data_IF_738396162868
#
_entry.id   IF_738396162868
#
_cell.length_a   1.000
_cell.length_b   1.000
_cell.length_c   1.000
_cell.angle_alpha   90.00
_cell.angle_beta   90.00
_cell.angle_gamma   90.00
#
_symmetry.space_group_name_H-M   'P 1'
#
loop_
_entity.id
_entity.type
_entity.pdbx_description
1 polymer ?
#
# COMPACT_ATOMS: atom_id res chain seq x y z
N UNK A 1 -7.59 9.21 22.57
CA UNK A 1 -8.11 9.61 21.11
C UNK A 1 -8.80 8.60 20.23
N UNK A 2 -9.90 8.26 19.60
CA UNK A 2 -10.58 7.78 18.67
C UNK A 2 -9.68 6.70 17.61
N UNK A 3 -8.90 5.94 17.18
CA UNK A 3 -8.75 5.58 16.48
C UNK A 3 -9.32 4.21 15.48
N UNK A 4 -9.71 4.32 14.27
CA UNK A 4 -10.18 3.46 13.38
C UNK A 4 -9.39 3.19 12.41
N UNK A 5 -9.59 1.95 11.96
CA UNK A 5 -8.84 1.02 10.98
C UNK A 5 -9.74 0.38 9.67
N UNK A 6 -9.68 0.76 8.83
CA UNK A 6 -10.51 0.05 7.82
C UNK A 6 -8.90 -0.66 7.13
N UNK A 7 -9.66 -1.95 6.89
CA UNK A 7 -9.07 -3.44 6.12
C UNK A 7 -9.12 -4.26 5.19
N UNK A 8 -8.75 -4.64 4.30
CA UNK A 8 -8.96 -5.20 3.58
C UNK A 8 -9.13 -7.16 4.07
N UNK A 9 -8.38 -7.03 4.98
CA UNK A 9 -7.69 -8.16 5.78
C UNK A 9 -7.30 -9.29 4.77
N UNK A 10 -6.57 -8.92 4.08
CA UNK A 10 -5.30 -9.93 3.62
C UNK A 10 -4.09 -10.10 4.90
N UNK A 11 -3.19 -10.99 4.62
CA UNK A 11 -2.49 -11.38 5.98
C UNK A 11 -2.03 -10.04 6.73
N UNK A 12 -1.38 -9.33 5.53
CA UNK A 12 -1.02 -8.16 6.09
C UNK A 12 -2.32 -6.79 6.83
N UNK A 13 -3.39 -6.31 6.46
CA UNK A 13 -4.37 -5.84 7.08
C UNK A 13 -4.11 -6.92 8.61
N UNK A 14 -4.41 -8.47 8.68
CA UNK A 14 -4.62 -8.85 9.90
C UNK A 14 -3.54 -8.39 10.63
N UNK A 15 -2.18 -9.02 10.42
CA UNK A 15 -1.17 -8.95 11.29
C UNK A 15 -1.10 -7.14 12.07
N UNK A 16 -1.41 -6.26 11.20
CA UNK A 16 -1.66 -4.78 11.40
C UNK A 16 -2.56 -4.32 12.43
N UNK A 17 -3.49 -5.16 12.23
CA UNK A 17 -4.64 -5.12 13.41
C UNK A 17 -4.90 -5.73 13.99
N UNK A 18 -4.35 -7.05 14.24
CA UNK A 18 -3.71 -7.46 15.80
C UNK A 18 -2.66 -6.76 16.60
N UNK A 19 -1.58 -6.37 15.90
CA UNK A 19 -0.68 -5.59 16.18
C UNK A 19 -0.93 -4.88 17.06
N UNK A 20 -1.34 -3.68 16.17
CA UNK A 20 -2.22 -2.22 16.71
C UNK A 20 -3.16 -2.46 17.94
N UNK A 21 -4.17 -2.82 17.76
CA UNK A 21 -5.29 -3.41 18.73
C UNK A 21 -4.39 -3.32 20.19
N UNK A 22 -3.58 -4.77 20.03
CA UNK A 22 -2.69 -5.29 21.36
C UNK A 22 -2.13 -4.24 22.07
N UNK A 23 -1.50 -3.20 20.77
CA UNK A 23 -0.96 -2.17 21.60
C UNK A 23 -1.67 -0.90 21.81
N UNK A 24 -2.93 -0.98 21.60
CA UNK A 24 -3.81 -0.19 22.54
C UNK A 24 -3.84 1.66 21.46
N UNK A 25 -3.36 0.92 19.97
CA UNK A 25 -3.07 2.17 19.10
C UNK A 25 -4.44 2.60 18.59
N UNK A 26 -4.94 1.46 17.83
CA UNK A 26 -6.65 1.27 17.31
C UNK A 26 -7.74 0.72 18.34
N UNK A 27 -8.97 1.60 18.91
CA UNK A 27 -9.99 0.52 19.34
C UNK A 27 -10.74 -0.01 18.44
N UNK A 28 -11.30 0.39 17.27
CA UNK A 28 -11.49 -0.17 16.09
C UNK A 28 -11.09 -0.36 15.01
N UNK A 29 -11.97 -1.84 14.24
CA UNK A 29 -11.70 -2.28 12.84
C UNK A 29 -12.59 -2.22 12.13
N UNK A 30 -12.58 -1.89 11.57
CA UNK A 30 -13.70 -2.24 10.16
C UNK A 30 -13.12 -3.27 8.94
N UNK A 31 -13.79 -4.35 9.05
CA UNK A 31 -13.39 -4.92 7.42
C UNK A 31 -14.18 -4.49 6.64
N UNK A 32 -13.58 -4.45 5.21
CA UNK A 32 -13.70 -4.25 3.88
C UNK A 32 -13.84 -6.01 3.46
N UNK A 33 -14.88 -6.15 2.64
CA UNK A 33 -15.42 -7.08 1.85
C UNK A 33 -15.36 -6.72 0.52
N UNK A 34 -14.06 -7.45 -0.06
CA UNK A 34 -14.15 -7.19 -1.40
C UNK A 34 -15.25 -7.53 -2.00
N UNK A 35 -16.03 -6.62 -2.92
CA UNK A 35 -16.88 -7.19 -3.81
C UNK A 35 -16.52 -7.38 -4.97
N UNK A 36 -16.97 -8.25 -6.10
CA UNK A 36 -16.59 -8.55 -7.24
C UNK A 36 -16.90 -7.34 -8.07
N UNK A 37 -16.34 -7.04 -9.18
CA UNK A 37 -16.56 -5.76 -9.64
C UNK A 37 -17.89 -5.64 -10.18
N UNK A 38 -19.08 -4.61 -9.89
CA UNK A 38 -20.34 -4.80 -10.46
C UNK A 38 -20.70 -4.89 -11.74
N UNK A 39 -21.17 -5.81 -12.50
CA UNK A 39 -21.44 -5.88 -13.71
C UNK A 39 -21.59 -5.02 -14.76
N UNK A 40 -20.85 -4.74 -15.33
CA UNK A 40 -21.35 -3.12 -16.13
C UNK A 40 -22.50 -4.83 -17.27
N UNK A 41 -23.73 -3.65 -17.57
CA UNK A 41 -24.74 -4.87 -18.65
C UNK A 41 -23.98 -4.36 -19.59
N UNK A 42 -23.35 -6.38 -20.00
CA UNK A 42 -23.05 -6.05 -21.59
C UNK A 42 -24.13 -5.10 -22.51
N UNK A 43 -23.10 -4.78 -23.38
CA UNK A 43 -24.81 -4.05 -24.83
C UNK A 43 -25.15 -5.45 -25.24
N UNK A 44 -26.30 -5.46 -25.44
CA UNK A 44 -27.14 -6.25 -26.24
C UNK A 44 -26.17 -6.92 -27.53
N UNK A 45 -25.83 -7.90 -28.51
CA UNK A 45 -24.81 -8.05 -29.48
C UNK A 45 -25.33 -9.24 -29.95
N UNK A 46 -25.12 -9.50 -31.09
CA UNK A 46 -25.56 -10.54 -32.31
C UNK A 46 -24.97 -11.87 -31.92
N UNK A 47 -25.11 -12.45 -32.43
CA UNK A 47 -24.46 -14.30 -32.09
C UNK A 47 -22.93 -14.28 -32.39
N UNK A 48 -22.65 -13.78 -34.11
CA UNK A 48 -20.96 -13.65 -34.32
C UNK A 48 -19.75 -13.20 -33.91
N UNK A 49 -20.17 -11.35 -33.57
CA UNK A 49 -19.69 -11.19 -32.33
C UNK A 49 -19.22 -11.28 -30.95
N UNK A 50 -20.24 -12.79 -30.64
CA UNK A 50 -19.98 -13.54 -29.31
C UNK A 50 -18.61 -14.46 -29.55
N UNK A 51 -19.26 -15.19 -31.01
CA UNK A 51 -17.86 -16.40 -31.09
C UNK A 51 -16.44 -15.75 -31.18
N UNK A 52 -16.19 -14.70 -32.09
CA UNK A 52 -15.33 -14.13 -32.28
C UNK A 52 -14.24 -13.30 -31.20
N UNK A 53 -15.10 -13.52 -30.14
CA UNK A 53 -14.35 -13.25 -28.21
C UNK A 53 -14.74 -14.04 -27.51
N UNK A 54 -14.56 -15.41 -28.34
CA UNK A 54 -14.47 -17.25 -27.72
C UNK A 54 -13.18 -16.94 -27.33
N UNK A 55 -11.89 -17.17 -28.08
CA UNK A 55 -10.77 -17.13 -27.71
C UNK A 55 -9.52 -16.21 -27.10
N UNK A 56 -10.25 -14.93 -27.05
CA UNK A 56 -10.15 -13.93 -26.35
C UNK A 56 -10.58 -14.10 -24.53
N UNK A 57 -11.84 -14.33 -24.55
CA UNK A 57 -12.68 -14.50 -23.37
C UNK A 57 -12.18 -15.76 -22.63
N UNK A 58 -11.84 -16.82 -23.40
CA UNK A 58 -10.80 -17.86 -22.56
C UNK A 58 -9.52 -17.45 -22.24
N UNK A 59 -8.79 -16.95 -22.64
CA UNK A 59 -7.06 -16.62 -22.90
C UNK A 59 -7.86 -15.64 -21.69
N UNK A 60 -8.22 -14.68 -21.22
CA UNK A 60 -8.60 -13.69 -20.20
C UNK A 60 -8.99 -14.87 -18.97
N UNK A 61 -10.04 -15.25 -18.78
CA UNK A 61 -10.64 -16.39 -18.02
C UNK A 61 -9.18 -17.05 -17.46
N UNK A 62 -7.90 -17.72 -18.17
CA UNK A 62 -7.27 -18.47 -18.30
C UNK A 62 -5.99 -17.36 -17.42
N UNK A 63 -5.92 -16.81 -18.12
CA UNK A 63 -5.04 -15.50 -17.38
C UNK A 63 -5.38 -14.98 -15.42
N UNK A 64 -6.81 -14.64 -15.09
CA UNK A 64 -7.19 -14.56 -14.40
C UNK A 64 -7.41 -15.70 -13.48
N UNK A 65 -7.45 -16.71 -13.82
CA UNK A 65 -7.59 -18.17 -12.66
C UNK A 65 -5.93 -17.90 -12.32
N UNK A 66 -4.96 -18.22 -13.30
CA UNK A 66 -3.42 -18.12 -13.06
C UNK A 66 -3.00 -16.96 -11.98
N UNK A 67 -3.49 -15.46 -12.05
CA UNK A 67 -3.16 -14.70 -11.43
C UNK A 67 -3.83 -14.48 -9.98
N UNK A 68 -4.79 -15.26 -9.85
CA UNK A 68 -5.76 -15.53 -8.48
C UNK A 68 -5.12 -16.60 -7.76
N UNK A 69 -4.47 -17.33 -8.45
CA UNK A 69 -3.47 -18.52 -7.87
C UNK A 69 -2.53 -17.83 -7.02
N UNK A 70 -1.81 -17.38 -8.23
CA UNK A 70 -0.41 -16.32 -7.57
C UNK A 70 -0.82 -15.72 -6.49
N UNK A 71 -1.46 -14.75 -6.60
CA UNK A 71 -1.81 -13.96 -5.40
C UNK A 71 -2.39 -15.01 -4.29
N UNK A 72 -2.95 -15.53 -4.35
CA UNK A 72 -3.64 -16.85 -2.96
C UNK A 72 -1.69 -17.10 -2.70
N UNK A 73 -1.31 -17.55 -3.73
CA UNK A 73 0.22 -18.40 -3.39
C UNK A 73 0.90 -17.47 -2.25
N UNK A 74 1.16 -16.13 -3.08
CA UNK A 74 1.72 -15.10 -2.08
C UNK A 74 0.91 -14.38 -0.95
N UNK A 75 -0.31 -14.70 -0.70
CA UNK A 75 -1.12 -14.63 0.83
C UNK A 75 -0.29 -15.69 1.89
N UNK A 76 -0.12 -17.16 0.98
CA UNK A 76 0.52 -18.57 1.85
C UNK A 76 1.47 -18.12 2.29
N UNK A 77 2.35 -17.50 1.40
CA UNK A 77 3.99 -16.94 1.97
C UNK A 77 3.99 -16.13 2.43
N UNK A 78 3.19 -15.08 2.40
CA UNK A 78 3.19 -13.69 3.41
C UNK A 78 2.72 -14.51 5.13
N UNK A 79 1.51 -14.71 4.92
CA UNK A 79 1.21 -15.98 5.97
C UNK A 79 2.17 -16.46 6.55
N UNK A 80 2.91 -17.11 6.04
CA UNK A 80 3.97 -17.78 6.75
C UNK A 80 4.90 -17.20 7.48
N UNK A 81 5.51 -15.85 6.92
CA UNK A 81 6.31 -14.94 7.08
C UNK A 81 5.85 -14.14 8.32
N UNK A 82 4.87 -13.81 8.56
CA UNK A 82 4.14 -13.01 9.25
C UNK A 82 3.89 -13.43 10.48
N UNK A 83 3.44 -14.96 10.39
CA UNK A 83 2.28 -15.88 11.28
C UNK A 83 3.02 -17.09 11.96
N UNK A 84 3.95 -17.68 10.90
CA UNK A 84 4.26 -18.72 10.88
C UNK A 84 3.24 -20.08 10.20
N UNK A 85 2.48 -19.74 10.02
CA UNK A 85 1.50 -20.19 9.66
C UNK A 85 0.86 -20.16 8.14
N UNK A 86 0.32 -20.97 7.10
CA UNK A 86 -0.08 -20.49 5.86
C UNK A 86 -1.17 -20.18 5.71
N UNK A 87 -2.24 -19.88 6.93
CA UNK A 87 -3.26 -19.07 7.00
C UNK A 87 -3.19 -18.03 8.34
N UNK A 88 -3.40 -17.13 7.94
CA UNK A 88 -3.55 -15.63 8.87
C UNK A 88 -4.81 -16.16 10.22
N UNK A 89 -3.86 -16.09 11.12
CA UNK A 89 -5.30 -16.09 12.66
C UNK A 89 -6.38 -14.75 11.89
N UNK A 90 -7.65 -15.74 12.34
CA UNK A 90 -8.64 -14.79 12.79
C UNK A 90 -8.69 -13.53 13.25
N UNK A 91 -9.10 -12.33 12.89
CA UNK A 91 -8.75 -11.10 14.47
C UNK A 91 -10.07 -10.44 13.90
N UNK A 92 -10.74 -10.10 15.02
CA UNK A 92 -12.07 -9.59 15.38
C UNK A 92 -12.14 -8.21 14.59
N UNK A 93 -13.42 -8.35 13.78
CA UNK A 93 -13.72 -6.76 13.35
C UNK A 93 -14.60 -6.45 14.38
N UNK A 94 -14.93 -5.23 14.31
CA UNK A 94 -16.25 -4.50 15.22
C UNK A 94 -17.39 -4.45 13.78
N UNK A 95 -16.63 -4.51 12.83
CA UNK A 95 -17.85 -4.10 11.79
C UNK A 95 -17.09 -4.56 10.60
N UNK A 96 -17.98 -5.09 9.38
CA UNK A 96 -18.13 -5.45 8.03
C UNK A 96 -18.63 -4.52 7.57
N UNK A 97 -17.71 -4.20 6.45
CA UNK A 97 -18.97 -3.31 5.50
C UNK A 97 -18.35 -3.85 3.79
N UNK A 98 -18.72 -3.76 2.62
CA UNK A 98 -18.51 -3.90 1.37
C UNK A 98 -18.08 -2.85 0.34
N UNK A 99 -17.23 -3.02 -0.40
CA UNK A 99 -16.12 -2.53 -1.03
C UNK A 99 -17.27 -2.10 -2.08
N UNK A 100 -18.23 -2.05 -2.39
CA UNK A 100 -19.16 -1.25 -3.13
C UNK A 100 -20.22 -0.85 -2.65
N UNK A 101 -19.96 -0.40 -1.07
CA UNK A 101 -21.14 0.50 -0.11
C UNK A 101 -20.56 1.18 0.80
N UNK A 102 -18.92 0.79 1.31
CA UNK A 102 -18.22 1.72 1.70
C UNK A 102 -18.04 3.42 0.93
N UNK A 103 -18.58 3.89 0.01
CA UNK A 103 -19.39 5.15 -0.05
C UNK A 103 -20.30 5.52 0.18
N UNK A 104 -21.51 4.68 0.67
CA UNK A 104 -22.51 4.77 0.90
C UNK A 104 -23.02 5.78 2.13
N UNK A 105 -24.44 6.19 1.96
CA UNK A 105 -25.10 6.96 2.96
C UNK A 105 -24.73 5.79 4.56
N UNK A 106 -24.92 4.74 4.58
CA UNK A 106 -25.39 4.14 5.70
C UNK A 106 -24.12 3.66 6.42
N UNK A 107 -23.23 3.85 5.50
CA UNK A 107 -21.47 3.54 6.03
C UNK A 107 -21.25 4.72 6.49
N UNK A 108 -21.48 5.91 6.12
CA UNK A 108 -20.88 7.30 6.55
C UNK A 108 -21.36 7.68 7.79
N UNK A 109 -23.11 7.38 8.11
CA UNK A 109 -23.44 7.07 9.33
C UNK A 109 -22.56 6.43 10.06
N UNK A 110 -22.59 5.22 10.12
CA UNK A 110 -22.11 4.17 11.26
C UNK A 110 -20.52 4.82 11.12
N UNK A 111 -19.65 5.19 10.98
CA UNK A 111 -18.76 5.78 10.75
C UNK A 111 -18.13 7.27 11.50
N UNK A 112 -19.39 8.30 11.06
CA UNK A 112 -19.97 9.16 11.94
C UNK A 112 -20.44 8.83 13.76
N UNK A 113 -21.06 8.03 13.84
CA UNK A 113 -21.43 7.41 14.99
C UNK A 113 -20.04 6.87 15.89
N UNK A 114 -19.14 6.09 15.19
CA UNK A 114 -17.58 6.29 15.99
C UNK A 114 -17.22 6.62 16.44
N UNK A 115 -17.64 8.61 15.93
CA UNK A 115 -16.59 10.08 16.17
C UNK A 115 -15.08 9.60 16.29
N UNK A 116 -14.61 9.03 15.18
CA UNK A 116 -13.19 8.91 14.48
C UNK A 116 -12.72 9.86 14.81
N UNK A 117 -11.44 10.04 15.52
CA UNK A 117 -10.24 11.16 15.48
C UNK A 117 -9.44 11.11 14.20
N UNK A 118 -9.04 9.84 14.00
CA UNK A 118 -8.10 9.40 13.16
C UNK A 118 -8.66 8.24 12.57
N UNK A 119 -8.91 7.93 11.17
CA UNK A 119 -8.92 6.42 10.56
C UNK A 119 -7.33 5.82 9.51
N UNK A 120 -7.24 4.88 10.48
CA UNK A 120 -6.13 3.90 9.31
C UNK A 120 -6.34 3.24 8.31
N UNK A 121 -5.84 3.33 6.72
CA UNK A 121 -6.51 3.01 5.86
C UNK A 121 -5.61 1.48 5.07
N UNK A 122 -5.99 0.59 5.65
CA UNK A 122 -5.07 -0.78 4.85
C UNK A 122 -5.93 -1.68 3.96
N UNK A 123 -5.40 -1.16 2.31
CA UNK A 123 -6.37 -1.89 1.04
C UNK A 123 -8.03 -2.00 1.26
N UNK A 124 -8.22 -0.47 1.35
CA UNK A 124 -9.44 -0.17 0.75
C UNK A 124 -9.75 0.54 -0.91
N UNK A 125 -11.21 0.15 -1.78
CA UNK A 125 -11.37 0.93 -2.61
C UNK A 125 -11.11 2.28 -2.47
N UNK A 126 -11.38 2.98 -3.69
CA UNK A 126 -10.76 4.45 -3.65
C UNK A 126 -12.52 5.83 -2.63
N UNK A 127 -12.10 5.70 -1.56
CA UNK A 127 -12.95 6.74 -0.68
C UNK A 127 -13.12 8.15 -1.27
N UNK A 128 -14.34 8.50 -1.50
CA UNK A 128 -15.16 9.95 -1.70
C UNK A 128 -14.74 10.86 -0.39
N UNK A 129 -14.74 11.63 -0.77
CA UNK A 129 -14.40 13.25 0.21
C UNK A 129 -15.30 12.85 1.47
N UNK A 130 -16.75 12.54 1.21
CA UNK A 130 -17.33 13.20 2.33
C UNK A 130 -17.45 12.08 3.16
N UNK A 131 -16.83 10.77 2.85
CA UNK A 131 -16.13 9.23 3.90
C UNK A 131 -15.06 9.85 4.48
N UNK A 132 -13.97 10.53 3.79
CA UNK A 132 -12.47 10.72 4.21
C UNK A 132 -12.08 11.79 4.98
N UNK A 133 -13.18 12.73 4.84
CA UNK A 133 -13.02 14.07 5.69
C UNK A 133 -14.23 14.13 6.88
N UNK A 134 -14.46 13.07 7.49
CA UNK A 134 -15.32 12.33 8.63
C UNK A 134 -14.19 12.55 9.57
N UNK A 135 -13.47 12.16 9.56
CA UNK A 135 -12.56 11.72 10.92
C UNK A 135 -11.48 13.28 11.53
N UNK A 136 -11.82 13.52 12.41
CA UNK A 136 -11.14 15.35 12.97
C UNK A 136 -9.66 15.59 11.75
N UNK A 137 -8.79 14.45 12.60
CA UNK A 137 -7.69 14.78 11.87
C UNK A 137 -7.34 14.15 10.52
N UNK A 138 -8.31 12.91 9.29
CA UNK A 138 -8.52 13.02 8.48
C UNK A 138 -7.86 11.20 8.65
N UNK A 139 -7.49 10.91 7.39
CA UNK A 139 -7.64 9.41 6.74
C UNK A 139 -5.69 9.24 6.72
N UNK A 140 -5.17 8.31 7.38
CA UNK A 140 -3.81 8.15 7.19
C UNK A 140 -3.84 6.13 6.24
N UNK A 141 -3.27 6.43 5.09
CA UNK A 141 -2.96 5.54 4.31
C UNK A 141 -1.91 4.78 4.40
N UNK A 142 -2.03 3.62 4.37
CA UNK A 142 -0.70 2.72 4.21
C UNK A 142 -0.68 2.62 2.78
N UNK A 143 0.23 2.93 2.39
CA UNK A 143 0.34 2.39 0.71
C UNK A 143 1.89 1.82 0.86
N UNK A 144 1.81 0.44 0.31
CA UNK A 144 2.80 -0.62 -0.17
C UNK A 144 3.91 -0.25 -1.36
N UNK A 145 4.09 0.90 -1.54
CA UNK A 145 5.22 1.54 -2.42
C UNK A 145 5.74 2.78 -2.01
N UNK A 146 7.26 3.21 -2.79
CA UNK A 146 7.12 4.50 -2.38
C UNK A 146 6.54 5.73 -3.09
N UNK A 147 5.63 6.59 -2.46
CA UNK A 147 4.83 7.54 -3.24
C UNK A 147 5.71 8.84 -3.02
N UNK A 148 5.29 9.63 -4.45
CA UNK A 148 5.04 9.84 -5.97
C UNK A 148 5.11 8.60 -6.77
N UNK A 149 6.71 7.97 -6.83
CA UNK A 149 7.05 7.23 -7.66
C UNK A 149 6.39 5.59 -8.22
N UNK A 150 5.71 5.41 -7.20
CA UNK A 150 5.02 4.48 -7.44
C UNK A 150 3.64 4.07 -6.82
N UNK A 151 2.94 4.41 -7.33
CA UNK A 151 1.06 4.72 -6.52
C UNK A 151 0.18 3.35 -7.18
N UNK A 152 -0.91 3.25 -6.58
CA UNK A 152 -1.82 2.41 -7.34
C UNK A 152 -1.01 0.66 -6.65
N UNK A 153 -1.35 -0.13 -7.42
CA UNK A 153 -1.24 -1.84 -7.11
C UNK A 153 -0.02 -2.25 -7.30
N UNK A 154 -0.01 -3.32 -6.64
CA UNK A 154 1.87 -4.07 -6.89
C UNK A 154 2.72 -3.37 -6.87
N UNK A 155 3.03 -2.50 -6.09
CA UNK A 155 4.05 -1.41 -5.83
C UNK A 155 5.02 -1.76 -4.96
N UNK A 156 5.12 -2.91 -4.67
CA UNK A 156 6.39 -3.83 -4.00
C UNK A 156 6.74 -4.40 -5.45
N UNK A 157 6.17 -5.21 -6.38
CA UNK A 157 6.35 -5.95 -7.53
C UNK A 157 7.36 -4.88 -8.59
N UNK A 158 6.05 -3.78 -8.32
CA UNK A 158 6.85 -3.26 -10.41
C UNK A 158 8.13 -2.26 -9.81
N UNK A 159 8.62 -1.79 -8.52
CA UNK A 159 10.34 -1.78 -8.79
C UNK A 159 11.13 -2.92 -8.72
N UNK A 160 10.38 -3.73 -8.39
CA UNK A 160 11.45 -4.95 -8.45
C UNK A 160 11.62 -5.86 -9.94
N UNK A 161 10.04 -5.73 -10.88
CA UNK A 161 9.90 -5.63 -12.25
C UNK A 161 10.89 -5.04 -13.26
N UNK A 162 10.95 -3.39 -12.38
CA UNK A 162 11.80 -2.62 -13.38
C UNK A 162 13.50 -2.16 -13.23
N UNK A 163 13.90 -3.03 -11.81
CA UNK A 163 14.86 -2.99 -11.59
C UNK A 163 15.79 -1.86 -10.90
N UNK A 164 14.22 -0.90 -10.15
CA UNK A 164 14.13 -0.16 -9.58
C UNK A 164 14.21 -0.37 -7.79
N UNK A 165 15.32 -0.89 -7.79
CA UNK A 165 14.86 -1.23 -6.24
C UNK A 165 14.92 -0.21 -5.13
N UNK A 166 15.64 1.30 -5.13
CA UNK A 166 15.56 1.95 -4.17
C UNK A 166 13.89 2.74 -4.09
N UNK A 167 12.80 2.56 -4.70
CA UNK A 167 11.71 2.31 -4.48
C UNK A 167 10.74 1.17 -4.05
N UNK A 168 11.17 0.69 -3.48
CA UNK A 168 11.07 -0.98 -2.91
C UNK A 168 10.73 -0.39 -1.05
N UNK A 169 9.28 -0.31 -0.62
CA UNK A 169 9.18 0.45 0.58
C UNK A 169 7.23 0.42 0.98
N UNK A 170 7.54 1.28 1.89
CA UNK A 170 6.09 1.59 2.37
C UNK A 170 6.07 3.57 2.45
N UNK A 171 5.02 3.77 1.67
CA UNK A 171 4.75 5.27 2.37
C UNK A 171 3.27 5.16 2.98
N UNK A 172 3.43 5.92 4.37
CA UNK A 172 2.38 6.63 5.29
C UNK A 172 1.73 7.46 4.50
N UNK A 173 0.69 8.36 4.05
CA UNK A 173 0.36 9.60 3.75
C UNK A 173 -1.14 9.90 3.87
N UNK A 174 -1.46 11.13 3.87
CA UNK A 174 -3.12 11.53 3.59
C UNK A 174 -4.03 11.26 3.15
N UNK A 175 -5.02 10.64 3.02
CA UNK A 175 -5.88 10.37 2.27
C UNK A 175 -6.31 11.45 1.76
N UNK A 176 -6.08 11.62 0.18
CA UNK A 176 -6.68 12.75 -0.40
C UNK A 176 -7.29 12.14 -1.54
N UNK A 177 -7.90 13.54 -2.61
CA UNK A 177 -8.40 13.34 -4.15
C UNK A 177 -7.63 13.29 -4.50
N UNK A 178 -7.41 11.98 -5.57
CA UNK A 178 -7.01 10.94 -6.11
C UNK A 178 -6.25 10.09 -5.74
N UNK A 179 -5.16 9.01 -6.55
CA UNK A 179 -4.60 7.68 -6.14
C UNK A 179 -3.31 8.41 -5.44
N UNK A 180 -2.76 7.67 -4.13
CA UNK A 180 -1.88 8.08 -3.41
C UNK A 180 -1.34 9.19 -3.53
N UNK A 181 -2.03 10.51 -2.86
CA UNK A 181 -2.01 12.02 -4.33
C UNK A 181 -1.22 13.09 -2.43
N UNK A 182 -2.11 12.65 -1.15
CA UNK A 182 -1.57 13.08 -0.34
C UNK A 182 -0.23 13.40 0.30
N UNK A 183 -0.63 14.24 1.51
CA UNK A 183 1.30 14.90 2.33
C UNK A 183 1.48 12.95 2.57
N UNK A 184 2.95 13.13 2.33
CA UNK A 184 3.63 12.14 2.93
C UNK A 184 3.50 12.43 4.65
N UNK A 185 3.32 11.35 5.12
CA UNK A 185 4.02 11.47 6.61
C UNK A 185 5.20 11.28 6.90
N UNK A 186 5.29 9.93 5.82
CA UNK A 186 6.95 8.72 6.52
C UNK A 186 7.01 8.40 4.79
N UNK A 187 8.11 7.65 4.71
CA UNK A 187 8.34 6.54 4.15
C UNK A 187 9.29 5.58 5.09
N UNK A 188 9.34 4.15 4.83
CA UNK A 188 10.23 3.24 5.41
C UNK A 188 10.47 2.68 4.13
N UNK A 189 11.87 1.90 4.39
CA UNK A 189 12.74 1.04 3.35
C UNK A 189 12.95 -0.11 3.88
N UNK A 190 12.09 -0.90 3.81
CA UNK A 190 13.20 -2.18 4.08
C UNK A 190 14.82 -2.67 3.81
N UNK A 191 14.99 -3.55 4.66
CA UNK A 191 16.15 -4.10 4.16
C UNK A 191 16.06 -5.27 3.43
N UNK A 192 17.00 -5.09 2.25
CA UNK A 192 16.62 -6.42 0.69
C UNK A 192 18.16 -7.26 0.97
N UNK A 193 17.83 -8.51 0.54
CA UNK A 193 19.12 -9.22 0.42
C UNK A 193 18.37 -9.97 -0.41
N UNK A 194 19.88 -10.73 -1.66
CA UNK A 194 19.68 -11.26 -2.91
C UNK A 194 18.45 -12.56 -2.95
N UNK A 195 18.05 -13.31 -1.37
CA UNK A 195 16.90 -14.30 -1.41
C UNK A 195 15.88 -13.86 -1.09
N UNK A 196 15.38 -12.42 -0.96
CA UNK A 196 13.99 -11.69 -0.52
C UNK A 196 13.61 -12.24 -1.99
N UNK A 197 11.92 -12.42 -1.36
CA UNK A 197 10.76 -12.76 -2.11
C UNK A 197 9.66 -11.78 -1.86
N UNK A 198 9.30 -11.46 -2.82
CA UNK A 198 7.85 -10.55 -2.75
C UNK A 198 6.87 -10.61 -1.92
N UNK A 199 6.97 -11.70 -0.53
CA UNK A 199 6.04 -12.02 0.12
C UNK A 199 7.38 -11.52 1.62
N UNK A 200 8.38 -11.96 1.35
CA UNK A 200 9.55 -11.25 2.80
C UNK A 200 9.44 -10.14 2.82
N UNK A 201 9.64 -9.35 1.76
CA UNK A 201 9.73 -8.24 1.22
C UNK A 201 8.18 -7.07 2.03
N UNK A 202 7.47 -7.70 1.51
CA UNK A 202 6.15 -7.57 2.07
C UNK A 202 5.72 -7.78 3.69
N UNK A 203 6.34 -8.74 4.20
CA UNK A 203 6.13 -8.82 5.57
C UNK A 203 7.07 -8.19 6.31
N UNK A 204 8.75 -7.72 5.69
CA UNK A 204 9.36 -6.55 6.38
C UNK A 204 8.87 -5.50 6.24
N UNK A 205 7.90 -4.69 5.43
CA UNK A 205 7.26 -3.56 5.04
C UNK A 205 6.10 -3.72 5.53
N UNK A 206 5.60 -4.65 5.79
CA UNK A 206 4.35 -4.60 7.04
C UNK A 206 4.32 -4.26 8.35
N UNK A 207 5.59 -5.00 8.95
CA UNK A 207 6.22 -4.92 10.25
C UNK A 207 6.15 -3.20 10.71
N UNK A 208 7.18 -2.59 9.31
CA UNK A 208 7.58 -1.00 9.34
C UNK A 208 6.39 0.07 9.33
N UNK A 209 5.15 -0.73 8.75
CA UNK A 209 3.88 0.11 8.51
C UNK A 209 3.06 -0.08 10.24
N UNK A 210 2.94 -0.96 10.61
CA UNK A 210 3.10 -0.83 11.91
C UNK A 210 3.30 -0.03 12.75
N UNK A 211 5.04 -0.24 13.05
CA UNK A 211 5.58 0.95 13.35
C UNK A 211 5.30 2.44 13.06
N UNK A 212 5.41 2.66 11.76
CA UNK A 212 4.70 4.19 11.65
C UNK A 212 3.51 4.31 12.03
N UNK A 213 2.42 3.77 11.47
CA UNK A 213 1.37 3.79 12.27
C UNK A 213 1.19 4.22 13.67
N UNK A 214 1.95 3.17 14.61
CA UNK A 214 1.85 4.01 15.82
C UNK A 214 2.51 5.16 16.29
N UNK A 215 3.82 5.52 15.40
CA UNK A 215 4.59 6.93 15.83
C UNK A 215 3.65 7.84 15.31
N UNK A 216 2.88 7.80 14.08
CA UNK A 216 1.97 8.29 13.83
C UNK A 216 1.08 8.91 14.40
N UNK A 217 0.15 7.75 15.45
CA UNK A 217 -1.14 8.06 16.46
C UNK A 217 -0.44 8.63 17.79
N UNK A 218 1.22 8.15 18.11
CA UNK A 218 1.81 8.96 19.45
C UNK A 218 1.87 10.29 18.69
N UNK A 219 2.01 10.98 18.13
CA UNK A 219 2.17 12.40 17.40
C UNK A 219 0.94 12.82 17.25
N UNK A 220 0.05 12.28 16.95
CA UNK A 220 -1.53 13.04 16.75
C UNK A 220 -2.10 13.15 18.24
N UNK A 221 -2.12 12.41 18.95
CA UNK A 221 -2.31 12.48 20.61
C UNK A 221 -1.28 13.79 21.31
N UNK A 222 -0.30 13.82 20.90
CA UNK A 222 0.75 14.55 21.56
C UNK A 222 0.82 16.15 21.01
N UNK A 223 0.24 16.23 19.97
CA UNK A 223 0.22 17.85 18.90
C UNK A 223 -1.49 17.93 18.25
N UNK A 224 -2.40 17.32 18.30
CA UNK A 224 -3.17 17.59 18.31
C UNK A 224 -3.56 17.80 16.90
N UNK A 225 -2.43 17.41 16.06
CA UNK A 225 -2.51 17.62 13.92
C UNK A 225 -1.51 16.43 13.26
N UNK A 226 -1.71 16.07 12.70
CA UNK A 226 -0.88 15.46 11.57
C UNK A 226 -0.50 16.43 10.75
N UNK A 227 1.35 16.50 10.75
CA UNK A 227 2.03 17.34 9.96
C UNK A 227 2.53 15.96 8.50
N UNK A 228 2.62 16.54 7.13
CA UNK A 228 2.73 16.04 6.20
C UNK A 228 3.44 16.50 5.20
N UNK A 229 4.04 16.51 4.31
CA UNK A 229 4.84 17.00 2.99
C UNK A 229 4.12 16.52 2.21
N UNK A 230 4.06 17.59 1.18
CA UNK A 230 3.19 17.71 -0.28
C UNK A 230 3.93 17.29 -1.24
N UNK A 231 3.77 15.94 -1.99
CA UNK A 231 4.62 15.19 -2.61
C UNK A 231 4.65 16.06 -3.85
N UNK A 232 6.55 16.17 -4.66
CA UNK A 232 6.78 16.87 -5.41
C UNK A 232 5.74 16.70 -7.08
N UNK A 233 5.41 15.66 -7.28
CA UNK A 233 4.72 15.14 -8.73
C UNK A 233 3.62 14.68 -8.15
N UNK A 234 2.95 13.44 -9.69
CA UNK A 234 2.32 12.43 -9.65
C UNK A 234 3.08 11.43 -9.81
N UNK A 235 4.12 11.24 -10.37
CA UNK A 235 4.82 10.08 -10.53
C UNK A 235 4.25 8.72 -11.54
N UNK A 236 4.19 7.37 -11.65
CA UNK A 236 3.91 6.64 -11.89
C UNK A 236 2.63 5.83 -11.55
N UNK A 237 1.73 5.94 -12.03
CA UNK A 237 0.38 5.31 -11.38
C UNK A 237 0.39 3.38 -12.12
N UNK A 238 -0.17 2.47 -11.38
CA UNK A 238 -0.20 1.47 -11.72
C UNK A 238 -1.37 0.97 -11.22
N UNK A 239 -2.22 0.73 -12.05
CA UNK A 239 -3.44 -0.10 -11.78
C UNK A 239 -3.92 -1.56 -12.02
N UNK A 240 -5.15 -2.36 -11.41
CA UNK A 240 -4.88 -3.98 -11.47
C UNK A 240 -4.95 -4.64 -12.56
N UNK A 241 -5.19 -4.04 -13.79
CA UNK A 241 -4.98 -4.26 -15.41
C UNK A 241 -3.85 -4.19 -15.84
N UNK A 242 -2.95 -3.35 -15.36
CA UNK A 242 -1.36 -3.23 -15.15
C UNK A 242 -0.45 -4.09 -15.49
N UNK A 243 -0.72 -5.59 -14.09
CA UNK A 243 -0.27 -6.62 -13.81
C UNK A 243 -0.61 -7.54 -14.64
N UNK A 244 -0.20 -8.27 -15.75
CA UNK A 244 -0.42 -9.57 -16.06
C UNK A 244 -0.05 -11.02 -16.30
N UNK A 245 0.08 -11.61 -16.08
CA UNK A 245 0.64 -12.97 -15.85
C UNK A 245 1.63 -13.54 -16.11
N UNK A 246 2.33 -12.86 -17.50
CA UNK A 246 3.43 -12.92 -18.22
C UNK A 246 4.15 -12.53 -17.65
N UNK A 247 3.93 -11.07 -16.95
CA UNK A 247 5.19 -10.37 -16.18
C UNK A 247 5.22 -11.05 -15.21
N UNK A 248 4.57 -11.52 -14.30
CA UNK A 248 5.14 -12.78 -13.02
C UNK A 248 5.89 -13.94 -13.46
N UNK A 249 5.57 -14.27 -14.62
CA UNK A 249 6.87 -15.26 -15.24
C UNK A 249 7.55 -14.71 -15.66
N UNK A 250 8.11 -13.93 -16.32
CA UNK A 250 8.95 -12.92 -17.09
C UNK A 250 9.99 -12.58 -15.71
N UNK A 251 9.48 -12.31 -14.46
CA UNK A 251 10.36 -11.82 -13.17
C UNK A 251 10.46 -13.11 -12.51
N UNK A 252 10.20 -13.90 -12.65
CA UNK A 252 10.29 -15.33 -11.77
C UNK A 252 11.25 -15.86 -12.38
N UNK A 253 11.20 -16.11 -14.08
CA UNK A 253 12.67 -16.57 -14.83
C UNK A 253 13.84 -15.73 -14.32
N UNK A 254 13.67 -14.38 -14.55
CA UNK A 254 14.93 -13.46 -14.39
C UNK A 254 15.19 -13.86 -13.39
N UNK A 255 15.02 -14.03 -11.87
CA UNK A 255 15.23 -14.54 -10.67
C UNK A 255 15.68 -15.44 -10.71
N UNK A 256 14.93 -16.61 -11.36
CA UNK A 256 16.01 -17.94 -11.34
C UNK A 256 17.01 -18.14 -11.80
N UNK A 257 17.17 -17.29 -13.29
CA UNK A 257 18.45 -17.45 -13.80
C UNK A 257 19.61 -16.43 -13.32
N UNK A 258 19.14 -15.77 -11.88
CA UNK A 258 19.67 -14.90 -11.26
C UNK A 258 20.21 -13.29 -12.35
N UNK A 259 19.14 -13.13 -13.26
CA UNK A 259 19.41 -11.98 -14.30
C UNK A 259 18.53 -10.53 -13.42
N UNK A 260 18.14 -11.59 -12.41
CA UNK A 260 17.59 -9.67 -11.60
C UNK A 260 17.74 -11.02 -10.08
N UNK A 261 19.18 -9.55 -9.38
CA UNK A 261 19.33 -9.48 -8.24
C UNK A 261 18.88 -8.64 -7.36
N UNK A 262 17.92 -8.65 -6.62
CA UNK A 262 18.13 -7.63 -5.13
C UNK A 262 18.97 -7.36 -4.82
N UNK A 263 19.31 -5.96 -4.63
CA UNK A 263 21.00 -5.80 -3.95
C UNK A 263 20.50 -5.66 -2.43
N UNK A 264 21.95 -5.87 -1.43
CA UNK A 264 22.12 -6.02 -0.35
C UNK A 264 21.76 -4.27 0.03
N UNK A 265 20.59 -4.04 1.23
CA UNK A 265 20.10 -2.68 1.03
C UNK A 265 19.96 -2.59 2.63
N UNK A 266 20.29 -1.87 3.71
CA UNK A 266 20.10 -1.55 4.85
C UNK A 266 18.60 -0.77 5.12
N UNK A 267 17.75 -1.14 5.94
CA UNK A 267 16.40 -0.24 6.18
C UNK A 267 16.76 0.98 6.59
N UNK A 268 15.71 1.48 6.29
CA UNK A 268 15.23 3.44 6.63
C UNK A 268 14.53 3.57 6.77
N UNK A 269 14.15 5.01 7.88
CA UNK A 269 12.93 5.39 8.10
C UNK A 269 13.09 6.70 7.56
N UNK A 270 12.52 7.30 6.95
CA UNK A 270 12.35 8.74 6.67
C UNK A 270 11.26 9.52 7.14
N UNK A 271 10.96 10.53 7.84
CA UNK A 271 10.03 11.22 8.86
C UNK A 271 9.52 12.45 7.80
N UNK A 272 8.35 13.27 7.85
CA UNK A 272 7.99 14.20 7.27
C UNK A 272 7.27 15.08 8.23
N UNK A 273 7.65 15.43 9.49
CA UNK A 273 6.45 16.18 9.99
C UNK A 273 7.17 17.65 10.01
N UNK A 274 6.02 18.50 9.99
CA UNK A 274 6.70 20.03 10.50
C UNK A 274 6.58 20.40 11.84
N UNK A 275 7.84 20.67 12.00
CA UNK A 275 7.95 21.30 13.41
C UNK A 275 7.40 22.51 13.52
N UNK A 276 6.39 22.39 14.92
CA UNK A 276 5.97 23.95 15.10
C UNK A 276 7.05 25.23 15.59
N UNK A 277 7.49 25.66 14.27
CA UNK A 277 8.11 27.24 15.02
C UNK A 277 9.39 26.31 15.76
N UNK A 278 10.77 26.24 15.00
CA UNK A 278 11.64 26.73 15.27
C UNK A 278 12.66 27.17 14.13
N UNK A 279 12.73 28.44 14.08
CA UNK A 279 13.34 28.91 13.41
C UNK A 279 15.17 28.54 13.15
N UNK A 280 15.75 28.51 12.38
CA UNK A 280 17.32 27.99 11.98
C UNK A 280 17.93 28.07 14.17
N UNK A 281 18.07 26.99 14.10
CA UNK A 281 18.94 26.92 15.49
C UNK A 281 18.67 24.94 16.08
N UNK A 282 20.53 24.50 15.71
CA UNK A 282 20.59 23.37 16.80
C UNK A 282 19.70 22.21 17.02
N UNK A 283 20.15 20.89 16.78
CA UNK A 283 19.67 19.52 17.03
C UNK A 283 20.23 19.94 18.39
N UNK A 284 19.90 19.62 19.55
CA UNK A 284 19.77 19.30 20.69
C UNK A 284 19.49 17.46 21.12
N UNK A 285 20.14 16.99 21.38
CA UNK A 285 20.45 15.37 21.98
C UNK A 285 18.99 15.53 23.26
N UNK A 286 18.49 15.01 23.20
CA UNK A 286 17.69 14.20 24.33
C UNK A 286 17.49 12.87 24.55
N UNK A 287 18.46 12.47 25.77
CA UNK A 287 18.41 10.75 25.91
C UNK A 287 17.05 10.24 27.22
N UNK A 288 16.59 9.02 26.57
CA UNK A 288 16.53 8.00 27.48
C UNK A 288 14.79 8.18 28.12
N UNK A 289 14.70 7.60 27.99
CA UNK A 289 13.21 6.81 28.33
C UNK A 289 12.86 5.44 28.00
N UNK A 290 13.09 4.13 28.81
CA UNK A 290 13.16 3.05 28.60
C UNK A 290 11.92 2.75 28.87
N UNK A 291 11.08 1.77 27.92
CA UNK A 291 10.29 0.60 28.14
C UNK A 291 9.51 -0.16 26.95
N UNK A 292 10.40 -1.28 26.84
CA UNK A 292 9.48 -2.73 26.23
C UNK A 292 9.19 -2.53 24.21
N UNK A 293 9.72 -1.91 23.71
CA UNK A 293 9.66 -2.22 22.04
C UNK A 293 11.04 -2.53 21.53
N UNK A 294 11.92 -3.06 21.91
CA UNK A 294 12.99 -3.31 21.36
C UNK A 294 12.89 -4.36 20.05
N UNK A 295 12.38 -3.18 18.96
CA UNK A 295 12.32 -4.10 17.29
C UNK A 295 12.57 -3.34 16.83
N UNK A 296 14.10 -3.42 15.93
CA UNK A 296 14.53 -2.57 15.08
C UNK A 296 14.53 -1.00 15.28
N UNK A 297 15.27 -0.59 15.46
CA UNK A 297 16.45 0.53 15.77
C UNK A 297 16.87 0.85 14.23
N UNK A 298 16.04 1.33 12.72
CA UNK A 298 16.70 1.70 11.66
C UNK A 298 17.32 3.06 11.75
N UNK A 299 18.48 3.12 12.54
CA UNK A 299 19.51 4.64 12.02
C UNK A 299 18.78 5.63 11.77
N UNK A 300 17.98 6.19 12.46
CA UNK A 300 16.87 7.29 12.31
C UNK A 300 17.72 8.38 11.68
N UNK A 301 16.82 8.75 10.51
CA UNK A 301 18.03 9.90 9.52
C UNK A 301 16.94 11.08 9.07
N UNK A 302 16.98 12.10 10.34
CA UNK A 302 16.17 13.06 10.08
C UNK A 302 16.26 13.94 9.12
N UNK A 303 15.30 14.36 8.53
CA UNK A 303 15.82 14.93 7.26
C UNK A 303 16.38 14.39 6.17
N UNK A 304 15.83 13.57 5.38
CA UNK A 304 16.26 13.36 3.96
C UNK A 304 15.70 14.21 3.03
N UNK A 305 16.44 15.07 1.72
CA UNK A 305 15.53 15.64 0.82
C UNK A 305 15.36 14.60 0.27
N UNK A 306 14.24 14.89 -0.94
CA UNK A 306 13.59 14.38 -1.40
C UNK A 306 14.47 13.88 -2.73
N UNK A 307 14.72 12.51 -2.67
CA UNK A 307 15.68 11.92 -3.88
C UNK A 307 15.19 12.45 -5.24
N UNK A 308 16.03 13.21 -5.79
CA UNK A 308 15.28 13.53 -7.51
C UNK A 308 15.52 12.21 -8.07
N UNK A 309 14.70 11.93 -8.94
CA UNK A 309 14.62 10.43 -9.58
C UNK A 309 14.92 11.10 -10.80
N UNK A 310 15.88 10.57 -11.05
CA UNK A 310 17.01 10.22 -12.11
C UNK A 310 15.70 9.57 -13.29
N UNK A 311 15.34 10.35 -14.11
CA UNK A 311 14.23 9.85 -15.61
C UNK A 311 15.41 8.88 -16.17
N UNK A 312 15.80 7.47 -15.81
CA UNK A 312 16.19 6.59 -16.76
C UNK A 312 14.91 6.16 -17.71
N UNK A 313 14.45 6.46 -18.48
CA UNK A 313 13.15 5.79 -19.07
C UNK A 313 13.59 4.25 -19.98
N UNK A 314 13.27 3.29 -19.51
CA UNK A 314 13.31 2.46 -20.13
C UNK A 314 13.07 2.48 -22.05
N UNK A 315 13.72 2.07 -22.58
CA UNK A 315 13.22 2.12 -24.13
C UNK A 315 12.00 1.76 -24.41
N UNK A 316 11.63 2.62 -25.22
CA UNK A 316 10.05 2.87 -25.48
C UNK A 316 10.19 1.59 -26.88
N UNK A 317 9.32 0.22 -26.71
CA UNK A 317 9.50 -0.78 -27.66
C UNK A 317 8.37 -0.49 -28.56
N UNK A 318 8.38 0.51 -28.96
CA UNK A 318 7.29 1.07 -29.93
C UNK A 318 7.15 0.37 -31.13
N UNK A 319 6.39 -0.58 -31.71
CA UNK A 319 6.41 -0.67 -32.99
C UNK A 319 4.58 -0.77 -32.72
N UNK A 320 4.33 0.28 -33.85
CA UNK A 320 3.25 0.78 -34.33
C UNK A 320 3.73 0.77 -35.62
N UNK A 321 2.35 -0.16 -35.96
CA UNK A 321 2.63 0.05 -37.72
C UNK A 321 2.00 1.24 -38.62
N UNK A 322 3.17 1.80 -39.46
CA UNK A 322 2.54 3.30 -40.05
C UNK A 322 1.34 3.27 -40.61
N UNK A 323 0.80 4.41 -40.63
CA UNK A 323 -0.66 4.46 -41.37
C UNK A 323 -0.16 4.58 -42.60
N UNK A 324 -1.16 3.63 -43.18
CA UNK A 324 -1.63 3.78 -44.91
C UNK A 324 -2.26 4.95 -44.76
N UNK A 325 -1.67 5.56 -46.37
CA UNK A 325 -2.43 6.72 -46.59
C UNK A 325 -3.38 6.33 -48.20
N UNK A 326 -4.28 7.13 -47.97
CA UNK A 326 -5.23 6.87 -49.29
C UNK A 326 -6.43 5.87 -48.66
#
# INVERSE_FOLDING_TARGET
>A
MNVVMLSGFDPSGRFMAAKLREAGVIQHVIRIEWTGTPGRRAPQRTGWERLQRIPGAVLRRAQGRFLDRHFRALDRALSRELFDSQQPPEVAADETVRSDEINGAVFAERLRALAPDLVIVNGAPILKEHIFSIPRLGMANVHFGIAPAYRGVSTLFWPMYHGDFDNIGVTLHAVAKGIDAGAVYSHAYPSLSASDTEASIMANCTRLATALVTALVHRAVAHGRLGGRTQPGKGRLFLKRDRQGWQDIVFSLKRGLGLTKLPERPPRIARYFEEAGAGVGRASELSHASSAYDVMDPRVSESTPWRSISSTTPPSSSTDPAPLQS
#
